data_IF_024672457241
#
_entry.id   IF_024672457241
#
_cell.length_a   1.000
_cell.length_b   1.000
_cell.length_c   1.000
_cell.angle_alpha   90.00
_cell.angle_beta   90.00
_cell.angle_gamma   90.00
#
_symmetry.space_group_name_H-M   'P 1'
#
loop_
_entity.id
_entity.type
_entity.pdbx_description
1 polymer ?
#
# COMPACT_ATOMS: atom_id res chain seq x y z
N UNK A 1 14.93 16.57 -10.72
CA UNK A 1 13.39 17.20 -10.26
C UNK A 1 13.04 17.61 -11.68
N UNK A 2 13.61 19.46 -11.97
CA UNK A 2 12.81 20.05 -12.70
C UNK A 2 12.88 19.15 -14.58
N UNK A 3 13.67 18.25 -14.90
CA UNK A 3 13.40 17.76 -16.07
C UNK A 3 12.82 16.60 -16.09
N UNK A 4 12.43 16.11 -15.10
CA UNK A 4 10.70 15.06 -14.81
C UNK A 4 9.42 15.70 -14.66
N UNK A 5 9.53 16.67 -14.21
CA UNK A 5 8.12 17.52 -14.12
C UNK A 5 7.95 18.31 -15.50
N UNK A 6 9.34 19.06 -16.47
CA UNK A 6 8.69 19.47 -17.70
C UNK A 6 8.94 18.15 -18.82
N UNK A 7 9.20 17.17 -18.61
CA UNK A 7 8.51 15.69 -19.49
C UNK A 7 7.25 15.38 -19.10
N UNK A 8 6.75 15.06 -17.58
CA UNK A 8 5.44 14.70 -17.33
C UNK A 8 4.52 15.94 -17.93
N UNK A 9 4.95 17.21 -17.60
CA UNK A 9 3.97 18.19 -18.33
C UNK A 9 4.01 18.48 -20.05
N UNK A 10 4.77 17.98 -20.77
CA UNK A 10 4.45 17.28 -22.38
C UNK A 10 3.83 16.00 -22.54
N UNK A 11 3.03 15.58 -21.62
CA UNK A 11 2.21 13.88 -21.37
C UNK A 11 3.36 13.11 -21.43
N UNK A 12 4.51 12.96 -21.62
CA UNK A 12 5.97 12.03 -21.90
C UNK A 12 5.73 11.47 -20.56
N UNK A 13 5.65 10.12 -20.59
CA UNK A 13 6.66 9.18 -19.96
C UNK A 13 7.63 8.39 -19.49
N UNK A 14 7.92 8.48 -17.86
CA UNK A 14 9.45 8.18 -17.00
C UNK A 14 9.77 6.85 -17.44
N UNK A 15 10.59 6.76 -17.57
CA UNK A 15 11.69 5.57 -18.06
C UNK A 15 11.57 4.56 -16.44
N UNK A 16 12.17 3.66 -16.42
CA UNK A 16 12.07 2.77 -15.01
C UNK A 16 13.12 3.93 -14.18
N UNK A 17 14.25 3.77 -14.26
CA UNK A 17 15.04 4.53 -13.57
C UNK A 17 15.07 5.84 -12.85
N UNK A 18 14.37 6.43 -14.36
CA UNK A 18 13.74 7.91 -13.52
C UNK A 18 12.25 7.77 -12.82
N UNK A 19 11.64 6.76 -12.94
CA UNK A 19 10.73 6.63 -11.77
C UNK A 19 11.04 6.20 -10.50
N UNK A 20 12.22 5.26 -10.88
CA UNK A 20 12.42 4.91 -9.36
C UNK A 20 13.36 6.07 -8.11
N UNK A 21 13.97 6.82 -9.26
CA UNK A 21 14.90 7.85 -8.86
C UNK A 21 13.66 8.68 -8.07
N UNK A 22 12.40 9.21 -8.78
CA UNK A 22 11.23 10.13 -8.08
C UNK A 22 10.83 9.66 -7.16
N UNK A 23 10.57 7.98 -6.96
CA UNK A 23 9.88 7.50 -5.86
C UNK A 23 10.35 7.50 -4.59
N UNK A 24 11.76 6.76 -4.86
CA UNK A 24 12.98 7.25 -3.38
C UNK A 24 12.81 8.61 -3.32
N UNK A 25 12.92 9.48 -4.44
CA UNK A 25 12.55 11.11 -3.37
C UNK A 25 11.11 11.30 -2.68
N UNK A 26 10.63 11.14 -3.01
CA UNK A 26 9.17 11.03 -2.65
C UNK A 26 9.49 10.23 -1.07
N UNK A 27 9.53 8.99 -1.14
CA UNK A 27 9.87 8.47 0.17
C UNK A 27 10.76 8.78 1.07
N UNK A 28 11.78 9.23 0.69
CA UNK A 28 12.26 9.90 1.90
C UNK A 28 11.84 11.11 2.09
N UNK A 29 10.59 11.82 2.26
CA UNK A 29 10.34 12.81 2.43
C UNK A 29 10.87 14.51 1.23
N UNK A 30 11.68 14.40 0.07
CA UNK A 30 12.63 15.11 0.26
C UNK A 30 11.81 16.78 -0.82
N UNK A 31 10.52 16.04 -2.00
CA UNK A 31 9.35 16.76 -1.96
C UNK A 31 9.13 17.41 -1.64
N UNK A 32 8.96 18.93 -1.64
CA UNK A 32 7.57 19.47 -0.99
C UNK A 32 6.13 19.26 -1.40
N UNK A 33 5.29 19.68 -0.66
CA UNK A 33 3.97 19.36 -1.10
C UNK A 33 3.65 19.61 -2.36
N UNK A 34 3.94 20.68 -2.91
CA UNK A 34 3.49 21.29 -4.39
C UNK A 34 3.62 20.51 -4.83
N UNK A 35 5.11 20.08 -5.11
CA UNK A 35 5.83 19.30 -6.11
C UNK A 35 5.41 17.91 -6.05
N UNK A 36 5.01 17.29 -4.92
CA UNK A 36 3.94 16.18 -4.81
C UNK A 36 3.16 15.69 -5.24
N UNK A 37 2.34 17.07 -4.99
CA UNK A 37 1.03 17.38 -5.64
C UNK A 37 0.92 17.52 -6.94
N UNK A 38 1.58 18.22 -8.20
CA UNK A 38 1.73 18.26 -9.25
C UNK A 38 2.44 17.34 -9.74
N UNK A 39 3.21 16.41 -9.19
CA UNK A 39 3.54 14.87 -9.98
C UNK A 39 2.48 14.00 -10.09
N UNK A 40 1.70 14.00 -8.57
CA UNK A 40 0.50 12.94 -9.00
C UNK A 40 -0.43 13.30 -9.50
N UNK A 41 -0.67 14.50 -9.67
CA UNK A 41 -1.70 15.34 -10.51
C UNK A 41 -0.72 14.79 -12.18
N UNK A 42 0.04 15.09 -12.53
CA UNK A 42 0.41 14.68 -13.78
C UNK A 42 0.69 13.41 -14.60
N UNK A 43 0.95 12.56 -13.52
CA UNK A 43 1.29 10.76 -13.70
C UNK A 43 -0.31 11.04 -13.63
N UNK A 44 -1.50 10.94 -13.01
CA UNK A 44 -2.98 10.67 -13.46
C UNK A 44 -3.45 11.30 -14.30
N UNK A 45 -3.50 12.46 -14.69
CA UNK A 45 -3.39 12.76 -16.35
C UNK A 45 -2.70 12.43 -17.58
N UNK A 46 -1.59 11.76 -17.46
CA UNK A 46 -0.55 11.33 -18.64
C UNK A 46 -1.26 9.87 -19.00
N UNK A 47 -1.71 9.43 -17.48
CA UNK A 47 -1.89 7.72 -17.45
C UNK A 47 -0.40 7.32 -16.88
N UNK A 48 -0.46 6.10 -16.80
CA UNK A 48 0.81 5.18 -16.51
C UNK A 48 1.30 4.25 -17.03
N UNK A 49 2.56 3.90 -17.20
CA UNK A 49 3.18 2.84 -18.28
C UNK A 49 3.28 1.92 -17.42
N UNK A 50 3.76 0.93 -17.83
CA UNK A 50 4.16 -1.05 -17.17
C UNK A 50 5.65 -0.07 -16.45
N UNK A 51 6.40 0.47 -17.11
CA UNK A 51 7.67 0.48 -16.67
C UNK A 51 7.33 1.63 -15.62
N UNK A 52 6.78 2.75 -15.32
CA UNK A 52 6.39 3.56 -14.41
C UNK A 52 5.78 2.90 -13.09
N UNK A 53 5.13 2.14 -13.05
CA UNK A 53 4.12 1.04 -12.37
C UNK A 53 5.44 0.20 -11.63
N UNK A 54 6.49 -0.39 -12.24
CA UNK A 54 7.14 -1.71 -12.08
C UNK A 54 8.03 -1.00 -11.29
N UNK A 55 8.72 0.43 -11.55
CA UNK A 55 9.61 1.09 -10.65
C UNK A 55 8.71 1.42 -9.56
N UNK A 56 7.93 1.82 -9.64
CA UNK A 56 7.12 2.24 -8.30
C UNK A 56 6.86 1.16 -7.33
N UNK A 57 6.44 0.00 -7.71
CA UNK A 57 6.00 -1.21 -6.89
C UNK A 57 7.68 -1.46 -6.37
N UNK A 58 8.50 -1.41 -7.46
CA UNK A 58 10.17 -2.32 -6.75
C UNK A 58 10.29 -1.05 -5.23
N UNK A 59 10.13 -0.06 -5.86
CA UNK A 59 10.35 1.15 -4.47
C UNK A 59 9.80 0.72 -3.20
N UNK A 60 8.36 0.58 -3.71
CA UNK A 60 7.70 0.83 -2.27
C UNK A 60 8.14 -0.86 -1.94
N UNK A 61 8.62 -1.73 -2.32
CA UNK A 61 8.56 -3.19 -1.83
C UNK A 61 9.91 -3.12 -1.03
N UNK A 62 11.15 -2.07 -1.74
CA UNK A 62 12.27 -1.80 -1.05
C UNK A 62 11.83 -0.99 0.12
N UNK A 63 11.16 -0.41 0.07
CA UNK A 63 10.77 -0.05 1.42
C UNK A 63 9.49 0.06 2.39
N UNK A 64 9.25 -0.95 2.61
CA UNK A 64 8.53 -1.83 3.30
C UNK A 64 8.83 -2.56 4.14
N UNK A 65 8.09 -2.68 5.47
CA UNK A 65 8.71 -2.86 6.64
C UNK A 65 8.51 -4.61 6.38
N UNK A 66 10.05 -5.16 6.82
CA UNK A 66 9.77 -6.93 6.82
C UNK A 66 9.89 -7.27 8.01
N UNK A 67 8.66 -8.69 7.78
CA UNK A 67 8.18 -9.06 9.03
C UNK A 67 9.51 -10.34 9.36
N UNK A 68 9.90 -10.26 10.80
CA UNK A 68 11.00 -11.10 11.05
C UNK A 68 10.40 -12.40 11.45
N UNK A 69 11.60 -13.52 10.81
CA UNK A 69 10.97 -14.43 10.55
C UNK A 69 9.26 -14.95 10.17
N UNK A 70 9.06 -14.65 9.14
CA UNK A 70 7.56 -15.09 8.53
C UNK A 70 7.89 -16.56 7.88
N UNK A 71 7.26 -17.18 7.82
CA UNK A 71 6.73 -18.52 7.13
C UNK A 71 7.02 -17.93 5.89
N UNK A 72 7.96 -18.88 4.53
CA UNK A 72 8.12 -18.85 3.12
C UNK A 72 6.87 -18.77 2.70
N UNK A 73 6.01 -19.93 3.06
CA UNK A 73 4.68 -20.49 2.42
C UNK A 73 3.39 -19.46 2.63
N UNK A 74 3.70 -18.28 3.65
CA UNK A 74 2.79 -17.13 3.82
C UNK A 74 2.11 -16.86 2.15
N UNK A 75 0.47 -17.05 2.40
CA UNK A 75 -0.34 -16.47 1.59
C UNK A 75 -0.89 -15.04 2.45
N UNK A 76 -0.93 -13.99 1.45
CA UNK A 76 -2.13 -12.92 1.22
C UNK A 76 -3.06 -12.70 0.35
N UNK A 77 -4.08 -12.51 0.58
CA UNK A 77 -5.39 -12.69 -0.09
C UNK A 77 -6.28 -11.40 -0.30
N UNK A 78 -5.15 -10.29 -0.04
CA UNK A 78 -5.51 -8.88 -0.22
C UNK A 78 -6.23 -8.46 -1.66
N UNK A 79 -7.66 -7.72 -1.80
CA UNK A 79 -7.71 -7.32 -3.02
C UNK A 79 -7.65 -6.12 -3.51
N UNK A 80 -7.45 -5.14 -4.62
CA UNK A 80 -6.89 -3.78 -5.15
C UNK A 80 -7.44 -2.52 -4.28
N UNK A 81 -9.09 -3.11 -4.06
CA UNK A 81 -10.26 -2.42 -3.12
C UNK A 81 -11.03 -1.19 -4.60
N UNK A 82 -11.59 -0.64 -3.95
CA UNK A 82 -12.36 0.73 -4.71
C UNK A 82 -12.95 0.13 -6.29
N UNK A 83 -13.67 -0.77 -5.74
CA UNK A 83 -14.54 -1.62 -7.07
C UNK A 83 -15.63 -1.00 -6.74
N UNK A 84 -16.46 -0.15 -5.54
CA UNK A 84 -17.54 0.18 -5.28
C UNK A 84 -18.56 -0.63 -4.94
N UNK A 85 -18.55 -2.15 -4.42
CA UNK A 85 -19.37 -3.37 -4.68
C UNK A 85 -20.35 -3.01 -3.67
N UNK A 86 -20.12 -2.28 -2.47
CA UNK A 86 -20.62 -2.42 -1.27
C UNK A 86 -20.74 -3.92 -1.08
N UNK A 87 -20.23 -4.39 -0.99
CA UNK A 87 -20.29 -5.63 -0.76
C UNK A 87 -19.46 -6.29 1.09
N UNK A 88 -20.08 -6.69 1.84
CA UNK A 88 -19.32 -7.14 2.93
C UNK A 88 -17.68 -7.32 2.99
N UNK A 89 -16.79 -7.75 3.86
CA UNK A 89 -15.57 -7.67 3.84
C UNK A 89 -14.92 -9.25 3.78
N UNK A 90 -15.23 -10.02 2.34
CA UNK A 90 -14.87 -10.89 1.81
C UNK A 90 -13.46 -11.41 2.22
N UNK A 91 -12.54 -10.87 1.49
CA UNK A 91 -11.54 -11.44 1.54
C UNK A 91 -10.87 -11.30 3.22
N UNK A 92 -11.31 -10.51 3.89
CA UNK A 92 -11.51 -10.49 5.43
C UNK A 92 -11.78 -11.85 6.43
N UNK A 93 -12.82 -11.85 5.99
CA UNK A 93 -13.56 -13.52 6.50
C UNK A 93 -12.96 -14.61 5.65
N UNK A 94 -12.46 -14.77 4.52
CA UNK A 94 -11.73 -15.62 3.99
C UNK A 94 -10.52 -15.75 4.71
N UNK A 95 -9.65 -14.86 5.17
CA UNK A 95 -8.44 -15.09 5.46
C UNK A 95 -8.58 -15.68 6.88
N UNK A 96 -9.72 -15.93 7.79
CA UNK A 96 -9.73 -16.74 8.39
C UNK A 96 -10.75 -17.80 8.71
N UNK A 97 -11.26 -18.34 7.13
CA UNK A 97 -11.64 -19.71 7.32
C UNK A 97 -9.96 -20.46 6.43
N UNK A 98 -9.29 -19.51 5.23
CA UNK A 98 -7.82 -20.43 4.82
C UNK A 98 -7.25 -20.56 6.27
N UNK A 99 -6.92 -19.80 7.07
CA UNK A 99 -6.43 -20.14 8.81
C UNK A 99 -6.37 -21.01 9.43
N UNK A 100 -7.89 -21.55 9.89
CA UNK A 100 -8.27 -22.58 10.31
C UNK A 100 -8.78 -23.47 9.09
N UNK A 101 -8.23 -23.73 8.04
CA UNK A 101 -7.51 -24.92 7.19
C UNK A 101 -6.56 -25.03 6.96
N UNK A 102 -5.88 -24.35 8.19
CA UNK A 102 -4.07 -24.82 7.76
C UNK A 102 -3.35 -23.95 7.13
N UNK A 103 -3.60 -22.87 6.21
CA UNK A 103 -2.95 -22.16 5.50
C UNK A 103 -2.62 -20.75 6.02
N UNK A 104 -1.13 -20.37 5.92
CA UNK A 104 -0.93 -19.24 6.83
C UNK A 104 -0.88 -18.09 6.13
N UNK A 105 -1.63 -16.90 7.02
CA UNK A 105 -2.05 -15.79 6.25
C UNK A 105 -1.60 -14.83 6.99
N UNK A 106 -0.63 -14.22 5.67
CA UNK A 106 -0.39 -12.55 5.98
C UNK A 106 -1.04 -11.98 5.69
N UNK A 107 -1.93 -11.12 6.54
CA UNK A 107 -3.52 -10.93 5.46
C UNK A 107 -2.94 -9.12 5.85
N UNK A 108 -2.79 -8.40 4.83
CA UNK A 108 -2.80 -7.27 4.48
C UNK A 108 -3.78 -6.70 4.13
N UNK A 109 -4.11 -5.60 4.87
CA UNK A 109 -5.50 -4.50 4.53
C UNK A 109 -4.92 -3.11 5.56
N UNK A 110 -6.50 -2.58 4.81
CA UNK A 110 -6.27 -0.97 5.49
C UNK A 110 -7.84 -0.62 5.97
N UNK A 111 -8.00 0.50 6.54
CA UNK A 111 -9.11 0.98 6.55
C UNK A 111 -9.79 1.54 5.24
N UNK A 112 -10.87 1.25 5.35
CA UNK A 112 -12.04 1.66 4.80
C UNK A 112 -11.87 3.61 3.72
N UNK A 113 -12.01 3.76 2.73
CA UNK A 113 -11.62 4.88 1.74
C UNK A 113 -13.06 5.03 1.60
N UNK A 114 -13.91 4.62 0.85
CA UNK A 114 -14.97 4.48 -0.41
C UNK A 114 -16.26 3.54 0.59
N UNK A 115 -15.45 2.73 1.43
CA UNK A 115 -16.93 1.85 1.83
C UNK A 115 -17.24 1.79 3.46
N UNK A 116 -18.26 1.51 3.65
CA UNK A 116 -18.78 1.55 4.82
C UNK A 116 -17.97 0.95 6.39
N UNK A 117 -17.13 0.00 5.40
CA UNK A 117 -16.28 -0.66 6.43
C UNK A 117 -14.58 -1.16 5.69
N UNK A 118 -13.53 -1.06 6.76
CA UNK A 118 -12.43 -1.66 5.55
C UNK A 118 -12.24 -2.95 6.54
N UNK A 119 -11.24 -3.52 5.93
CA UNK A 119 -10.47 -4.63 6.50
C UNK A 119 -9.88 -4.24 8.44
N UNK A 120 -9.02 -3.23 8.39
CA UNK A 120 -8.65 -2.83 9.67
C UNK A 120 -9.77 -2.49 10.82
N UNK A 121 -11.20 -1.81 10.34
CA UNK A 121 -12.09 -1.06 10.87
C UNK A 121 -12.88 -2.66 11.85
N UNK A 122 -12.85 -3.84 10.96
CA UNK A 122 -13.84 -4.98 11.06
C UNK A 122 -12.84 -5.79 12.45
N UNK A 123 -11.31 -5.38 12.20
CA UNK A 123 -11.10 -6.23 13.22
C UNK A 123 -9.96 -5.54 14.62
N UNK A 124 -10.33 -4.07 14.22
CA UNK A 124 -10.04 -3.11 15.34
C UNK A 124 -11.58 -3.57 16.42
N UNK A 125 -12.30 -3.16 15.58
CA UNK A 125 -13.84 -3.74 16.31
C UNK A 125 -14.18 -5.19 17.21
N UNK A 126 -13.33 -6.43 16.74
CA UNK A 126 -13.49 -7.55 17.24
C UNK A 126 -11.90 -7.64 17.65
N UNK A 127 -11.24 -6.74 18.50
CA UNK A 127 -10.88 -6.50 19.26
C UNK A 127 -9.16 -6.92 19.08
N UNK A 128 -8.83 -6.95 17.96
CA UNK A 128 -7.89 -7.43 16.88
C UNK A 128 -6.81 -5.51 17.06
N UNK A 129 -5.61 -5.81 17.64
CA UNK A 129 -4.31 -4.86 17.45
C UNK A 129 -4.21 -4.82 16.05
N UNK A 130 -4.08 -3.66 15.67
CA UNK A 130 -3.04 -2.95 14.41
C UNK A 130 -1.97 -2.49 14.46
N UNK A 131 -1.50 -2.46 15.82
CA UNK A 131 -0.12 -2.21 15.93
C UNK A 131 1.15 -2.92 16.30
N UNK A 132 0.91 -4.38 15.84
CA UNK A 132 1.99 -4.96 16.15
C UNK A 132 3.02 -5.30 15.36
N UNK A 133 4.30 -5.20 16.03
CA UNK A 133 5.87 -5.17 15.65
C UNK A 133 5.94 -6.36 15.04
N UNK A 134 7.31 -6.07 14.07
CA UNK A 134 7.24 -6.96 12.99
C UNK A 134 7.90 -8.30 13.58
N UNK A 135 8.17 -8.56 14.85
CA UNK A 135 8.68 -9.27 15.61
C UNK A 135 7.22 -10.26 16.15
N UNK A 136 6.52 -9.79 16.75
CA UNK A 136 5.36 -10.02 16.70
C UNK A 136 4.18 -10.69 15.72
N UNK A 137 4.32 -10.18 14.68
CA UNK A 137 3.51 -10.70 13.70
C UNK A 137 4.58 -11.64 12.99
N UNK A 138 5.66 -11.94 13.03
CA UNK A 138 6.66 -13.23 12.62
C UNK A 138 6.25 -14.60 13.72
N UNK A 139 5.83 -14.32 15.36
CA UNK A 139 5.50 -15.31 16.18
C UNK A 139 3.83 -15.51 15.90
N UNK A 140 3.11 -14.49 15.29
CA UNK A 140 1.72 -14.75 15.31
C UNK A 140 1.14 -15.79 13.99
N UNK A 141 2.08 -15.75 12.68
CA UNK A 141 2.16 -16.10 11.68
C UNK A 141 2.76 -17.56 12.05
N UNK A 142 3.75 -17.72 13.32
CA UNK A 142 3.82 -18.97 13.42
C UNK A 142 3.40 -20.13 14.06
N UNK A 143 2.69 -19.78 15.06
CA UNK A 143 1.84 -19.97 16.50
C UNK A 143 0.41 -19.83 16.21
N UNK A 144 -0.10 -19.17 15.21
CA UNK A 144 -1.36 -18.61 15.00
C UNK A 144 -2.05 -19.08 13.76
N UNK A 145 -1.42 -18.76 13.03
CA UNK A 145 -1.13 -19.23 11.41
C UNK A 145 -2.17 -18.07 10.76
N UNK A 146 -2.40 -16.79 11.18
CA UNK A 146 -2.83 -15.60 10.91
C UNK A 146 -2.18 -14.31 11.68
N UNK A 147 -2.03 -13.15 10.65
CA UNK A 147 -1.27 -11.66 11.06
C UNK A 147 -2.17 -10.77 10.52
N UNK A 148 -2.42 -9.64 11.21
CA UNK A 148 -2.64 -8.55 10.34
C UNK A 148 -1.45 -7.42 9.63
N UNK A 149 -1.34 -7.58 8.91
CA UNK A 149 -0.55 -6.72 8.22
C UNK A 149 -1.12 -4.85 7.90
N UNK A 150 -0.80 -4.11 8.72
CA UNK A 150 -1.84 -2.92 8.69
C UNK A 150 -0.75 -2.16 7.73
N UNK A 151 -1.92 -1.58 6.52
CA UNK A 151 -0.78 -1.08 5.60
C UNK A 151 -0.22 -0.01 5.84
N UNK A 152 -0.34 0.98 6.62
CA UNK A 152 0.11 2.43 7.37
C UNK A 152 1.44 1.80 8.24
N UNK A 153 1.36 0.67 8.74
CA UNK A 153 2.87 0.38 9.30
C UNK A 153 3.30 -0.30 8.75
N UNK A 154 2.80 -1.31 7.40
CA UNK A 154 3.73 -1.93 6.58
C UNK A 154 4.69 -0.73 6.02
N UNK A 155 3.96 -0.26 5.40
CA UNK A 155 4.70 1.38 4.36
C UNK A 155 4.81 2.80 4.68
N UNK A 156 5.76 2.81 5.96
CA UNK A 156 5.80 3.96 6.43
C UNK A 156 5.56 5.29 5.64
N UNK A 157 7.16 4.64 4.84
CA UNK A 157 6.96 5.88 3.58
C UNK A 157 6.12 6.42 3.04
N UNK A 158 4.83 5.81 3.16
CA UNK A 158 3.76 6.44 2.34
C UNK A 158 3.37 7.41 3.44
N UNK A 159 3.83 8.03 4.45
CA UNK A 159 3.10 8.87 5.26
C UNK A 159 3.04 10.40 4.33
N UNK A 160 4.19 10.60 3.26
CA UNK A 160 4.77 11.58 3.10
C UNK A 160 3.55 11.91 1.68
N UNK A 161 3.12 10.90 1.16
CA UNK A 161 1.82 11.00 0.48
C UNK A 161 0.56 10.98 0.71
N UNK A 162 0.28 10.29 1.98
CA UNK A 162 -1.38 10.19 2.07
C UNK A 162 -1.52 11.87 2.92
N UNK A 163 -1.16 12.41 2.88
CA UNK A 163 -1.90 14.30 3.13
C UNK A 163 -2.24 14.57 1.86
N UNK A 164 -1.30 14.61 0.97
CA UNK A 164 -1.46 15.27 -0.63
C UNK A 164 -2.44 14.61 -1.37
N UNK A 165 -2.48 13.17 -0.86
CA UNK A 165 -3.50 12.49 -1.71
C UNK A 165 -4.95 12.46 -1.21
N UNK A 166 -5.09 13.04 0.41
CA UNK A 166 -6.53 13.23 1.05
C UNK A 166 -6.82 14.78 0.43
N UNK A 167 -6.17 15.96 0.06
CA UNK A 167 -6.03 17.14 0.02
C UNK A 167 -6.51 17.30 -1.70
N UNK A 168 -6.02 16.33 -1.90
CA UNK A 168 -6.30 16.30 -3.94
C UNK A 168 -8.11 15.63 -3.86
N UNK A 169 -8.26 14.93 -2.93
CA UNK A 169 -9.59 14.24 -2.77
C UNK A 169 -9.78 13.19 -4.00
N UNK A 170 -8.88 12.78 -4.82
CA UNK A 170 -9.23 11.91 -5.92
C UNK A 170 -8.16 10.55 -5.97
N UNK A 171 -8.43 9.74 -6.69
CA UNK A 171 -7.52 8.24 -6.38
C UNK A 171 -6.03 8.57 -7.67
N UNK A 172 -5.24 8.42 -7.11
CA UNK A 172 -3.80 8.70 -7.50
C UNK A 172 -3.61 7.13 -7.57
N UNK A 173 -2.15 6.97 -8.45
CA UNK A 173 -1.32 5.73 -8.54
C UNK A 173 -0.95 4.95 -7.00
N UNK A 174 -0.54 6.06 -6.09
CA UNK A 174 -0.63 5.24 -4.70
C UNK A 174 -1.95 5.24 -3.83
#
# INVERSE_FOLDING_TARGET
MKKIFEQLYRGEHLSFEEMAAIAETIFNGQLSEGQLGAFLVALKYNGVNVAELSALAQVMQKNAVTITNAPLNSMDNCGTGGDHSNSFNISTTAAFVLAAGGIVMAKHGNRSISSRSGSADTLEVLGIRLDATPEELGALLNQVGIAFLFAPAMHPSMRAVMKIRQELATPTIF
#
